data_IF_719649228415
#
_entry.id   IF_719649228415
#
_cell.length_a   1.000
_cell.length_b   1.000
_cell.length_c   1.000
_cell.angle_alpha   90.00
_cell.angle_beta   90.00
_cell.angle_gamma   90.00
#
_symmetry.space_group_name_H-M   'P 1'
#
loop_
_entity.id
_entity.type
_entity.pdbx_description
1 polymer ?
#
# COMPACT_ATOMS: atom_id res chain seq x y z
N UNK A 1 -13.42 -52.45 -49.79
CA UNK A 1 -13.27 -51.54 -48.30
C UNK A 1 -13.50 -52.20 -47.33
N UNK A 2 -11.72 -51.91 -47.10
CA UNK A 2 -11.23 -52.56 -45.76
C UNK A 2 -10.96 -51.22 -45.01
N UNK A 3 -10.93 -51.13 -43.80
CA UNK A 3 -11.00 -49.93 -42.68
C UNK A 3 -9.36 -49.66 -42.42
N UNK A 4 -9.37 -48.75 -42.61
CA UNK A 4 -8.30 -48.09 -41.69
C UNK A 4 -8.22 -48.29 -40.72
N UNK A 5 -6.77 -48.99 -39.63
CA UNK A 5 -6.58 -48.91 -38.59
C UNK A 5 -5.79 -47.96 -38.54
N UNK A 6 -5.87 -46.73 -37.42
CA UNK A 6 -5.02 -45.97 -37.04
C UNK A 6 -4.84 -46.26 -35.65
N UNK A 7 -3.34 -46.75 -35.62
CA UNK A 7 -2.91 -47.24 -34.14
C UNK A 7 -2.09 -45.78 -33.49
N UNK A 8 -2.62 -45.88 -32.06
CA UNK A 8 -1.66 -45.82 -31.01
C UNK A 8 -0.82 -44.48 -30.41
N UNK A 9 -1.76 -43.76 -29.45
CA UNK A 9 -0.82 -42.57 -29.16
C UNK A 9 0.17 -43.37 -28.35
N UNK A 10 1.34 -42.55 -28.17
CA UNK A 10 2.43 -42.20 -26.75
C UNK A 10 3.53 -40.74 -27.21
N UNK A 11 2.81 -40.20 -26.54
CA UNK A 11 3.57 -38.67 -26.10
C UNK A 11 4.47 -38.38 -25.03
N UNK A 12 5.80 -38.71 -25.39
CA UNK A 12 6.45 -39.14 -24.28
C UNK A 12 7.02 -37.66 -23.98
N UNK A 13 6.73 -37.65 -22.62
CA UNK A 13 7.36 -36.80 -21.44
C UNK A 13 8.63 -37.29 -20.47
N UNK A 14 9.48 -36.53 -20.90
CA UNK A 14 10.62 -36.55 -19.74
C UNK A 14 10.45 -36.50 -18.33
N UNK A 15 10.75 -37.80 -17.31
CA UNK A 15 10.83 -37.66 -16.11
C UNK A 15 11.96 -37.13 -15.18
N UNK A 16 12.36 -36.18 -15.06
CA UNK A 16 13.22 -35.04 -14.15
C UNK A 16 12.72 -35.77 -12.72
N UNK A 17 14.13 -36.24 -12.12
CA UNK A 17 14.66 -36.60 -10.99
C UNK A 17 14.49 -35.35 -9.79
N UNK A 18 13.67 -36.55 -8.39
CA UNK A 18 13.49 -36.30 -7.46
C UNK A 18 14.84 -35.40 -6.41
N UNK A 19 15.42 -34.89 -6.51
CA UNK A 19 16.59 -34.27 -5.58
C UNK A 19 16.27 -33.51 -4.37
N UNK A 20 16.36 -34.43 -3.32
CA UNK A 20 16.88 -33.92 -1.60
C UNK A 20 16.28 -32.64 -0.86
N UNK A 21 15.41 -32.49 -0.21
CA UNK A 21 15.00 -31.62 1.18
C UNK A 21 16.34 -31.21 1.17
N UNK A 22 16.97 -29.73 1.24
CA UNK A 22 17.12 -28.75 1.83
C UNK A 22 16.48 -28.05 2.71
N UNK A 23 16.20 -27.71 4.19
CA UNK A 23 15.29 -26.70 4.53
C UNK A 23 15.79 -25.68 4.57
N UNK A 24 15.30 -24.63 3.45
CA UNK A 24 15.77 -23.26 3.83
C UNK A 24 14.69 -22.36 4.39
N UNK A 25 14.72 -22.52 6.01
CA UNK A 25 13.51 -21.11 6.71
C UNK A 25 14.28 -20.29 5.85
N UNK A 26 13.66 -19.44 5.19
CA UNK A 26 13.81 -18.00 4.02
C UNK A 26 12.88 -17.40 5.37
N UNK A 27 13.28 -16.62 6.56
CA UNK A 27 12.06 -15.61 7.31
C UNK A 27 11.48 -14.65 6.11
N UNK A 28 10.13 -15.18 6.00
CA UNK A 28 9.08 -14.39 5.13
C UNK A 28 8.94 -12.95 4.96
N UNK A 29 9.37 -12.69 4.21
CA UNK A 29 9.41 -11.02 3.94
C UNK A 29 7.93 -10.65 4.00
N UNK A 30 7.69 -9.74 4.71
CA UNK A 30 6.68 -9.14 4.78
C UNK A 30 5.53 -8.38 3.42
N UNK A 31 4.76 -8.71 2.87
CA UNK A 31 4.21 -8.56 2.00
C UNK A 31 3.19 -7.76 2.35
N UNK A 32 4.09 -6.17 2.55
CA UNK A 32 3.07 -5.49 2.70
C UNK A 32 2.92 -4.66 1.35
N UNK A 33 1.84 -4.92 0.73
CA UNK A 33 1.74 -4.15 -0.77
C UNK A 33 1.79 -3.46 -0.83
N UNK A 34 2.36 -2.06 -0.61
CA UNK A 34 2.10 -0.47 -1.29
C UNK A 34 1.94 -0.36 -2.93
N UNK A 35 0.52 -0.78 -3.42
CA UNK A 35 0.31 -0.76 -5.01
C UNK A 35 0.54 0.89 -5.34
N UNK A 36 1.78 1.31 -5.96
CA UNK A 36 2.43 2.53 -6.43
C UNK A 36 1.95 2.18 -7.90
N UNK A 37 0.59 3.01 -8.36
CA UNK A 37 0.41 3.32 -9.84
C UNK A 37 1.43 4.41 -10.34
N UNK A 38 2.35 4.26 -10.99
CA UNK A 38 2.97 5.43 -11.95
C UNK A 38 1.91 5.84 -12.96
N UNK A 39 1.22 6.58 -13.17
CA UNK A 39 0.56 7.35 -14.39
C UNK A 39 1.68 8.34 -14.87
N UNK A 40 2.92 8.68 -15.39
CA UNK A 40 3.40 9.37 -15.71
C UNK A 40 3.53 10.59 -16.68
N UNK A 41 2.30 11.77 -16.31
CA UNK A 41 1.98 13.00 -16.84
C UNK A 41 2.96 13.54 -17.25
N UNK A 42 4.11 14.30 -17.63
CA UNK A 42 5.25 14.83 -17.43
C UNK A 42 4.33 16.47 -18.06
N UNK A 43 3.62 17.04 -17.06
CA UNK A 43 2.87 18.13 -17.12
C UNK A 43 4.26 19.54 -16.96
N UNK A 44 4.00 20.55 -18.01
CA UNK A 44 5.58 21.18 -17.91
C UNK A 44 5.98 21.78 -16.41
N UNK A 45 7.09 21.59 -15.69
CA UNK A 45 7.91 21.72 -15.10
C UNK A 45 7.94 23.36 -14.37
N UNK A 46 6.89 23.66 -13.80
CA UNK A 46 7.27 24.57 -12.64
C UNK A 46 7.76 24.52 -11.28
N UNK A 47 8.93 25.18 -10.85
CA UNK A 47 9.39 24.74 -9.87
C UNK A 47 8.80 25.14 -8.26
N UNK A 48 7.91 24.44 -7.64
CA UNK A 48 7.29 24.79 -6.55
C UNK A 48 7.25 23.78 -5.32
N UNK A 49 6.56 23.68 -4.23
CA UNK A 49 6.28 23.09 -3.12
C UNK A 49 5.57 21.95 -3.59
N UNK A 50 5.56 20.69 -3.42
CA UNK A 50 4.86 19.35 -3.35
C UNK A 50 3.28 19.77 -3.47
N UNK A 51 2.65 19.39 -4.23
CA UNK A 51 1.02 19.19 -3.59
C UNK A 51 0.34 17.69 -3.65
N UNK A 52 -0.56 17.61 -3.22
CA UNK A 52 -1.51 16.47 -3.08
C UNK A 52 -2.94 16.95 -3.39
N UNK A 53 -3.65 16.15 -3.86
CA UNK A 53 -5.30 15.74 -4.46
C UNK A 53 -5.65 14.34 -4.09
N UNK A 54 -6.86 14.34 -3.58
CA UNK A 54 -7.72 13.58 -3.44
C UNK A 54 -8.29 12.91 -4.63
N UNK A 55 -8.62 11.67 -4.79
CA UNK A 55 -8.83 10.76 -5.82
C UNK A 55 -10.32 9.99 -5.21
N UNK A 56 -10.13 9.05 -5.96
CA UNK A 56 -11.21 8.22 -6.19
C UNK A 56 -11.27 6.93 -4.73
N UNK A 57 -12.13 6.96 -4.11
CA UNK A 57 -11.88 5.71 -3.10
C UNK A 57 -12.64 4.15 -3.73
N UNK A 58 -12.13 2.87 -3.74
CA UNK A 58 -12.29 1.76 -4.08
C UNK A 58 -12.24 0.53 -3.22
N UNK A 59 -12.95 -0.68 -3.55
CA UNK A 59 -12.63 -1.68 -2.68
C UNK A 59 -11.44 -2.34 -2.90
N UNK A 60 -11.02 -2.69 -1.53
CA UNK A 60 -9.81 -2.88 -0.84
C UNK A 60 -9.45 -4.09 -0.53
N UNK A 61 -10.22 -5.29 -0.68
CA UNK A 61 -10.36 -5.72 -0.12
C UNK A 61 -9.30 -7.19 0.00
N UNK A 62 -8.53 -7.04 -1.34
CA UNK A 62 -7.25 -7.84 -1.28
C UNK A 62 -6.14 -7.37 -0.21
N UNK A 63 -6.26 -6.37 0.03
CA UNK A 63 -5.61 -5.74 1.20
C UNK A 63 -5.97 -6.66 3.00
N UNK A 64 -6.95 -7.14 3.36
CA UNK A 64 -7.64 -7.77 4.27
C UNK A 64 -7.37 -9.17 4.56
N UNK A 65 -7.54 -9.84 3.16
CA UNK A 65 -6.88 -10.55 2.51
C UNK A 65 -5.50 -11.15 2.95
N UNK A 66 -4.63 -10.27 2.33
CA UNK A 66 -3.18 -10.40 2.71
C UNK A 66 -2.89 -10.18 4.45
N UNK A 67 -3.25 -9.14 4.82
CA UNK A 67 -3.17 -9.17 6.71
C UNK A 67 -4.04 -10.55 7.17
N UNK A 68 -4.90 -10.91 6.68
CA UNK A 68 -5.21 -12.22 7.12
C UNK A 68 -4.51 -13.89 6.72
N UNK A 69 -4.03 -14.04 6.04
CA UNK A 69 -2.78 -14.92 5.41
C UNK A 69 -1.16 -14.55 5.73
N UNK A 70 -1.11 -13.64 6.24
CA UNK A 70 -0.20 -13.05 6.67
C UNK A 70 0.33 -13.58 7.82
N UNK A 71 1.66 -14.42 8.13
CA UNK A 71 2.27 -14.78 9.32
C UNK A 71 2.89 -13.89 10.10
N UNK A 72 3.34 -13.04 9.41
CA UNK A 72 4.04 -11.53 10.26
C UNK A 72 3.17 -10.17 10.45
N UNK A 73 2.32 -10.41 10.13
CA UNK A 73 0.63 -9.27 10.55
C UNK A 73 0.74 -9.54 12.02
N UNK A 74 1.36 -8.96 12.83
CA UNK A 74 0.61 -8.33 14.08
C UNK A 74 -0.08 -7.76 14.36
N UNK A 75 -0.79 -7.56 15.41
CA UNK A 75 -1.68 -6.82 15.98
C UNK A 75 -0.50 -5.53 16.67
N UNK A 76 0.29 -5.71 16.99
CA UNK A 76 1.13 -4.42 17.34
C UNK A 76 1.17 -4.02 15.94
N UNK A 77 1.86 -4.69 14.69
CA UNK A 77 2.06 -3.83 13.50
C UNK A 77 0.52 -2.89 12.95
N UNK A 78 -0.16 -3.65 13.22
CA UNK A 78 -1.59 -3.03 12.53
C UNK A 78 -1.86 -1.76 13.12
N UNK A 79 -1.20 -1.89 15.01
CA UNK A 79 -1.62 -0.30 15.55
C UNK A 79 -0.48 0.43 15.47
N UNK A 80 0.65 0.26 14.81
CA UNK A 80 1.52 1.38 14.18
C UNK A 80 1.40 1.78 12.68
N UNK A 81 0.62 1.04 11.91
CA UNK A 81 0.42 1.43 10.69
C UNK A 81 -1.27 2.41 10.69
N UNK A 82 -1.83 2.12 11.90
CA UNK A 82 -3.50 2.73 11.31
C UNK A 82 -3.82 2.94 12.92
N UNK A 83 -2.70 3.56 13.56
CA UNK A 83 -3.21 4.42 15.10
C UNK A 83 -4.53 3.15 15.94
N UNK A 84 -4.32 2.14 15.71
CA UNK A 84 -5.21 1.08 16.79
C UNK A 84 -5.14 1.33 17.88
N UNK A 85 -6.22 1.31 18.94
CA UNK A 85 -6.12 0.48 20.06
C UNK A 85 -5.68 -0.89 20.07
N UNK A 86 -5.69 -1.36 21.67
CA UNK A 86 -5.32 -3.36 21.21
C UNK A 86 -6.22 -3.43 20.81
N UNK A 87 -7.55 -3.71 21.25
CA UNK A 87 -8.68 -4.01 21.15
C UNK A 87 -9.25 -4.37 19.74
N UNK A 88 -8.83 -2.91 19.04
CA UNK A 88 -9.52 -2.69 17.52
C UNK A 88 -8.34 -3.73 16.72
N UNK A 89 -7.06 -3.78 16.88
CA UNK A 89 -5.83 -4.57 16.18
C UNK A 89 -6.18 -6.18 16.43
N UNK A 90 -6.88 -6.25 17.56
CA UNK A 90 -7.32 -7.79 17.90
C UNK A 90 -8.42 -8.00 16.96
N UNK A 91 -9.57 -7.21 17.26
CA UNK A 91 -11.07 -7.64 16.40
C UNK A 91 -10.71 -7.29 14.87
N UNK A 92 -9.81 -6.65 14.17
CA UNK A 92 -9.54 -7.20 12.82
C UNK A 92 -9.21 -8.22 12.42
N UNK A 93 -8.44 -9.19 13.62
CA UNK A 93 -7.02 -9.90 13.41
C UNK A 93 -8.80 -11.20 13.78
N UNK A 94 -9.74 -11.45 14.25
CA UNK A 94 -10.86 -12.37 15.15
C UNK A 94 -12.02 -12.11 14.45
N UNK A 95 -12.43 -10.73 14.37
CA UNK A 95 -13.84 -10.62 13.23
C UNK A 95 -13.42 -10.27 12.35
N UNK A 96 -13.07 -11.16 11.57
CA UNK A 96 -12.92 -10.88 9.85
C UNK A 96 -13.66 -10.17 9.07
N UNK A 97 -15.67 -10.84 9.08
CA UNK A 97 -16.50 -10.90 8.90
C UNK A 97 -17.11 -8.85 8.99
N UNK A 98 -16.78 -8.68 9.96
CA UNK A 98 -16.53 -7.13 10.26
C UNK A 98 -16.16 -5.75 10.11
N UNK A 99 -14.82 -6.35 9.44
CA UNK A 99 -13.98 -5.41 8.82
C UNK A 99 -14.17 -5.16 7.26
N UNK A 100 -14.06 -4.64 6.63
CA UNK A 100 -14.13 -3.81 5.06
C UNK A 100 -12.77 -2.88 4.93
N UNK A 101 -12.30 -3.44 3.92
CA UNK A 101 -11.21 -2.65 3.51
C UNK A 101 -11.54 -1.73 2.02
N UNK A 102 -10.86 -0.33 2.40
CA UNK A 102 -10.48 0.43 0.85
C UNK A 102 -9.89 0.88 0.37
N UNK A 103 -9.14 1.28 -0.96
CA UNK A 103 -8.18 1.76 -1.12
C UNK A 103 -8.36 3.77 -1.48
N UNK A 104 -7.81 4.49 -0.45
CA UNK A 104 -8.09 6.23 -1.52
C UNK A 104 -6.68 6.45 -2.04
N UNK A 105 -7.14 6.95 -3.47
CA UNK A 105 -6.66 7.78 -4.12
C UNK A 105 -5.61 9.30 -3.56
N UNK A 106 -4.76 9.15 -3.36
CA UNK A 106 -4.23 10.66 -3.31
C UNK A 106 -2.98 10.84 -4.55
N UNK A 107 -3.43 11.57 -5.47
CA UNK A 107 -2.10 12.03 -6.28
C UNK A 107 -1.53 12.93 -5.83
N UNK A 108 0.31 12.97 -5.76
CA UNK A 108 1.06 13.51 -5.37
C UNK A 108 1.90 13.94 -6.28
N UNK A 109 1.69 15.85 -6.89
CA UNK A 109 2.77 16.16 -8.08
C UNK A 109 3.79 16.90 -6.92
N UNK A 110 5.25 16.01 -7.02
CA UNK A 110 6.35 16.66 -6.72
C UNK A 110 7.03 17.66 -7.54
N UNK A 111 6.27 18.92 -7.57
CA UNK A 111 6.91 20.12 -8.18
C UNK A 111 8.37 20.74 -7.41
N UNK A 112 8.92 20.14 -6.80
CA UNK A 112 10.36 20.64 -5.91
C UNK A 112 11.33 20.00 -7.17
N UNK A 113 12.80 20.57 -7.01
CA UNK A 113 13.78 20.25 -7.51
C UNK A 113 14.51 18.83 -7.24
N UNK A 114 14.05 18.26 -6.57
CA UNK A 114 14.74 17.54 -5.62
C UNK A 114 13.59 16.00 -5.77
N UNK A 115 13.87 14.54 -5.35
CA UNK A 115 12.93 13.69 -4.98
C UNK A 115 13.05 13.94 -3.83
N UNK A 116 11.35 13.37 -3.45
CA UNK A 116 10.63 13.52 -1.93
C UNK A 116 10.59 11.74 -1.45
N UNK A 117 10.49 11.64 -0.37
CA UNK A 117 10.15 10.65 0.45
C UNK A 117 8.95 10.43 1.37
N UNK A 118 8.16 10.31 1.06
CA UNK A 118 6.97 9.94 2.10
C UNK A 118 6.96 8.78 3.39
N UNK A 119 6.64 9.08 4.28
CA UNK A 119 6.70 7.76 4.99
C UNK A 119 5.93 7.79 6.05
N UNK A 120 4.56 8.85 6.40
CA UNK A 120 3.62 8.71 7.27
C UNK A 120 2.31 9.85 6.61
N UNK A 121 1.36 9.70 7.32
CA UNK A 121 -0.09 10.65 7.10
C UNK A 121 -0.08 10.48 8.39
N UNK A 122 -0.59 11.99 8.47
CA UNK A 122 -1.20 12.93 9.62
C UNK A 122 -2.43 13.07 9.46
N UNK A 123 -3.64 11.76 9.59
CA UNK A 123 -5.14 11.85 9.88
C UNK A 123 -5.53 12.58 10.86
N UNK A 124 -6.39 13.63 10.81
CA UNK A 124 -7.34 14.08 12.03
C UNK A 124 -8.44 13.34 12.39
N UNK A 125 -8.76 12.76 13.70
CA UNK A 125 -9.32 11.81 13.94
C UNK A 125 -9.66 10.76 13.28
N UNK A 126 -8.38 9.81 13.09
CA UNK A 126 -8.39 8.36 12.75
C UNK A 126 -9.09 7.46 13.90
N UNK A 127 -9.76 6.64 13.26
CA UNK A 127 -10.58 6.07 14.09
C UNK A 127 -12.12 6.88 14.07
N UNK A 128 -12.66 7.37 13.92
CA UNK A 128 -13.83 7.73 14.11
C UNK A 128 -14.78 7.40 13.14
N UNK A 129 -15.63 6.88 13.86
CA UNK A 129 -16.75 6.52 13.10
C UNK A 129 -16.73 4.97 12.40
N UNK A 130 -15.89 4.33 13.26
CA UNK A 130 -15.19 3.30 12.81
C UNK A 130 -14.39 2.82 11.55
N UNK A 131 -13.72 4.38 11.20
CA UNK A 131 -12.73 4.65 10.08
C UNK A 131 -11.44 5.11 10.45
N UNK A 132 -10.95 3.45 9.97
CA UNK A 132 -8.87 3.63 9.81
C UNK A 132 -8.57 4.57 8.88
N UNK A 133 -7.68 5.35 8.45
CA UNK A 133 -6.74 5.74 7.31
C UNK A 133 -5.37 5.51 7.87
N UNK A 134 -4.59 4.58 7.07
CA UNK A 134 -3.02 4.53 7.54
C UNK A 134 -2.50 5.14 7.64
N UNK A 135 -1.61 5.68 8.53
CA UNK A 135 -1.04 6.40 9.16
C UNK A 135 0.66 6.31 9.11
N UNK A 136 1.44 5.46 8.60
CA UNK A 136 2.55 4.90 8.31
C UNK A 136 2.89 4.22 7.30
N UNK A 137 3.55 4.38 6.44
CA UNK A 137 4.22 3.30 5.27
C UNK A 137 4.92 2.08 5.47
N UNK A 138 5.00 1.21 5.21
CA UNK A 138 5.66 0.38 5.63
C UNK A 138 7.02 0.44 4.59
N UNK A 139 7.32 0.87 3.91
CA UNK A 139 8.42 1.57 2.99
C UNK A 139 8.29 2.89 2.95
N UNK A 140 9.43 3.92 2.47
CA UNK A 140 9.52 4.83 2.02
C UNK A 140 8.66 4.59 0.55
N UNK A 141 7.96 6.14 0.35
CA UNK A 141 7.27 6.18 -1.01
C UNK A 141 8.46 7.24 -2.03
N UNK A 142 9.32 7.16 -2.55
CA UNK A 142 10.09 8.06 -3.37
C UNK A 142 9.42 8.45 -4.64
N UNK A 143 9.55 9.35 -4.66
CA UNK A 143 8.58 10.80 -5.87
C UNK A 143 10.09 11.28 -6.26
N UNK A 144 10.44 10.83 -7.67
CA UNK A 144 11.59 11.60 -8.61
C UNK A 144 10.81 13.29 -8.48
N UNK A 145 11.42 13.97 -9.10
CA UNK A 145 10.87 15.90 -9.08
C UNK A 145 10.68 15.65 -10.48
N UNK A 146 9.12 16.69 -10.54
CA UNK A 146 8.26 16.42 -11.76
C UNK A 146 7.27 15.48 -11.94
N UNK A 147 7.61 14.28 -11.10
CA UNK A 147 6.55 13.30 -11.18
C UNK A 147 5.35 13.50 -10.46
N UNK A 148 4.24 12.99 -11.08
CA UNK A 148 3.32 13.50 -10.35
C UNK A 148 1.92 11.57 -10.29
N UNK A 149 2.84 10.94 -9.25
CA UNK A 149 2.32 9.44 -9.00
C UNK A 149 1.24 9.67 -8.34
N UNK A 150 0.11 8.29 -8.27
CA UNK A 150 -1.07 7.87 -6.93
C UNK A 150 -0.70 7.56 -6.86
N UNK A 151 -0.79 7.48 -5.40
CA UNK A 151 -0.27 6.94 -4.36
C UNK A 151 -1.96 6.39 -3.48
N UNK A 152 -1.66 5.10 -2.60
CA UNK A 152 -3.05 4.53 -1.89
C UNK A 152 -2.44 4.09 -0.48
N UNK A 153 -3.86 5.25 -0.23
CA UNK A 153 -3.94 5.21 1.32
C UNK A 153 -5.04 3.98 1.36
N UNK A 154 -4.57 2.86 2.15
CA UNK A 154 -5.65 2.15 2.66
C UNK A 154 -6.64 2.84 4.10
N UNK A 155 -8.02 2.45 3.67
CA UNK A 155 -8.49 2.56 4.73
C UNK A 155 -9.16 1.12 5.49
N UNK A 156 -9.72 1.05 6.11
CA UNK A 156 -10.04 0.14 7.35
C UNK A 156 -11.39 0.46 8.16
N UNK A 157 -12.28 -0.42 7.68
CA UNK A 157 -13.82 0.06 7.97
C UNK A 157 -14.57 -1.18 8.93
N UNK A 158 -14.55 -0.94 9.97
CA UNK A 158 -15.51 -2.04 10.99
C UNK A 158 -17.09 -1.68 11.39
N UNK A 159 -17.73 -2.68 10.39
CA UNK A 159 -19.25 -2.11 11.40
C UNK A 159 -19.37 -2.94 9.82
N UNK A 160 -20.74 -4.22 10.41
CA UNK A 160 -21.38 -5.31 9.29
C UNK A 160 -22.04 -4.09 8.39
N UNK A 161 -23.22 -3.41 9.13
CA UNK A 161 -23.91 -2.17 8.63
C UNK A 161 -23.67 -0.96 8.04
N UNK A 162 -22.48 -0.75 8.32
CA UNK A 162 -21.83 0.46 7.12
C UNK A 162 -21.60 0.07 5.89
N UNK A 163 -22.46 0.46 4.78
CA UNK A 163 -22.42 0.12 3.25
C UNK A 163 -21.26 0.59 2.86
N UNK A 164 -20.74 0.32 1.55
CA UNK A 164 -19.55 1.06 0.79
C UNK A 164 -19.97 1.82 0.80
N UNK A 165 -21.36 2.52 -0.01
CA UNK A 165 -21.17 3.63 -0.34
C UNK A 165 -20.73 4.71 1.38
N UNK A 166 -21.51 4.16 2.38
CA UNK A 166 -21.25 5.42 3.21
C UNK A 166 -20.00 4.91 3.67
N UNK A 167 -19.05 4.12 3.92
CA UNK A 167 -17.57 4.24 3.72
C UNK A 167 -17.07 5.18 3.31
N UNK A 168 -17.55 5.06 1.78
CA UNK A 168 -16.39 5.62 0.64
C UNK A 168 -16.69 6.91 1.12
N UNK A 169 -17.71 7.35 1.19
CA UNK A 169 -18.03 9.03 1.27
C UNK A 169 -17.34 9.45 2.73
N UNK A 170 -17.59 8.61 3.66
CA UNK A 170 -16.68 8.81 5.15
C UNK A 170 -15.17 9.50 4.47
N UNK A 171 -14.54 8.63 4.29
CA UNK A 171 -13.52 8.49 4.00
C UNK A 171 -13.00 9.29 3.29
N UNK A 172 -13.80 9.89 2.21
CA UNK A 172 -13.54 11.49 1.63
C UNK A 172 -13.06 12.31 2.40
N UNK A 173 -13.74 12.27 3.38
CA UNK A 173 -14.50 13.46 4.36
C UNK A 173 -12.89 13.71 5.75
N UNK A 174 -12.14 12.35 5.64
CA UNK A 174 -10.66 12.73 6.62
C UNK A 174 -9.75 13.79 5.81
N UNK A 175 -9.19 14.60 7.02
CA UNK A 175 -8.66 15.57 6.63
C UNK A 175 -6.91 14.87 6.76
N UNK A 176 -6.22 15.00 5.75
CA UNK A 176 -5.01 13.67 5.90
C UNK A 176 -3.79 15.37 5.02
N UNK A 177 -3.13 15.13 5.97
CA UNK A 177 -1.04 15.50 5.47
C UNK A 177 -0.07 14.32 5.46
N UNK A 178 0.28 14.56 3.88
CA UNK A 178 1.06 13.51 4.05
C UNK A 178 2.40 14.23 4.41
N UNK A 179 3.49 13.20 4.99
CA UNK A 179 4.09 13.40 6.17
C UNK A 179 5.61 13.17 5.06
N UNK A 180 6.28 14.54 4.50
CA UNK A 180 7.59 13.72 3.36
C UNK A 180 8.98 14.32 3.92
N UNK A 181 10.09 13.76 3.56
CA UNK A 181 11.01 14.74 3.73
C UNK A 181 12.10 14.95 2.18
N UNK A 182 13.18 15.51 2.01
CA UNK A 182 13.59 15.28 1.21
C UNK A 182 14.21 13.74 0.80
N UNK A 183 14.91 13.15 -0.03
CA UNK A 183 14.97 11.91 -0.75
C UNK A 183 16.84 12.39 0.04
N UNK A 184 17.55 11.77 1.42
CA UNK A 184 18.87 11.87 1.31
C UNK A 184 19.78 11.53 0.33
N UNK A 185 20.69 12.56 -0.31
CA UNK A 185 21.84 12.34 -1.13
C UNK A 185 22.80 12.41 -0.37
N UNK A 186 24.13 11.25 -0.40
CA UNK A 186 25.53 11.04 -0.26
C UNK A 186 26.46 12.26 -1.40
N UNK A 187 26.54 13.67 -0.66
CA UNK A 187 27.68 14.15 -1.62
C UNK A 187 28.85 13.54 -1.85
N UNK A 188 29.65 13.55 -2.85
CA UNK A 188 31.14 13.01 -3.49
C UNK A 188 31.88 13.20 -2.37
N UNK A 189 31.99 13.54 -1.13
CA UNK A 189 32.54 13.78 0.66
C UNK A 189 32.25 13.13 1.17
N UNK A 190 31.27 12.16 0.60
CA UNK A 190 30.59 10.99 2.08
C UNK A 190 29.81 12.14 3.04
N UNK A 191 28.98 12.75 2.81
CA UNK A 191 27.95 13.98 3.72
C UNK A 191 26.64 13.29 3.32
N UNK A 192 26.10 12.81 4.13
CA UNK A 192 24.31 12.94 4.04
C UNK A 192 23.97 14.10 4.35
N UNK A 193 22.88 14.68 3.95
CA UNK A 193 21.93 15.48 3.95
C UNK A 193 21.05 15.43 4.87
N UNK A 194 20.50 16.29 5.57
CA UNK A 194 19.90 16.21 6.98
C UNK A 194 18.72 16.28 6.08
N UNK A 195 17.84 15.21 6.93
CA UNK A 195 16.49 14.91 6.57
C UNK A 195 15.78 15.94 7.44
N UNK A 196 14.83 17.04 6.43
CA UNK A 196 14.10 17.95 7.26
C UNK A 196 12.65 17.70 6.69
N UNK A 197 11.49 16.92 7.77
CA UNK A 197 10.62 16.51 7.58
C UNK A 197 9.54 17.93 7.06
N UNK A 198 8.36 17.93 6.10
CA UNK A 198 7.54 18.87 5.95
C UNK A 198 6.46 18.00 5.67
N UNK A 199 5.28 18.67 5.30
CA UNK A 199 3.87 18.25 5.66
C UNK A 199 3.12 19.17 3.91
N UNK A 200 2.46 18.07 3.47
CA UNK A 200 1.49 18.43 2.13
C UNK A 200 -0.12 17.98 2.85
N UNK A 201 -0.81 19.19 2.86
CA UNK A 201 -2.27 18.91 3.04
C UNK A 201 -3.10 18.30 1.30
N UNK A 202 -3.30 17.23 1.81
CA UNK A 202 -4.68 16.50 0.42
C UNK A 202 -5.63 17.26 0.24
N UNK A 203 -6.03 18.01 -0.81
CA UNK A 203 -7.15 19.11 -1.22
C UNK A 203 -8.22 18.05 -1.73
#
# INVERSE_FOLDING_TARGET
MENEETSLVENTTPRVKKKNKKSLLIGSAAIIIVVVVIVALIAGYIAGKPTAQAGSVYDGSSVLTSYYNSTTTTAESLSEMYGFSTGDAESLRNDKPAWKAYSFEVEVKNKSKEPISISAFDVKNNGKDNIWLQIKTAEKIDIIAGNTPTILITALVNGREITAETAMQEIKKFSIKIMYSKTPTTSPDGKESIETSKTIRVK
#
